data_IF_992786678768
#
_entry.id   IF_992786678768
#
_cell.length_a   1.000
_cell.length_b   1.000
_cell.length_c   1.000
_cell.angle_alpha   90.00
_cell.angle_beta   90.00
_cell.angle_gamma   90.00
#
_symmetry.space_group_name_H-M   'P 1'
#
loop_
_entity.id
_entity.type
_entity.pdbx_description
1 polymer ?
#
# COMPACT_ATOMS: atom_id res chain seq x y z
N UNK A 1 -6.75 -9.49 21.40
CA UNK A 1 -5.02 -9.37 21.24
C UNK A 1 -4.75 -10.34 19.91
N UNK A 2 -5.14 -11.68 19.46
CA UNK A 2 -4.78 -12.43 18.56
C UNK A 2 -5.12 -12.10 17.23
N UNK A 3 -6.10 -11.27 17.37
CA UNK A 3 -6.56 -10.81 16.17
C UNK A 3 -5.67 -9.91 15.15
N UNK A 4 -4.97 -9.25 15.98
CA UNK A 4 -3.63 -8.11 16.63
C UNK A 4 -2.46 -8.50 15.54
N UNK A 5 -2.21 -9.84 16.32
CA UNK A 5 -1.13 -9.93 15.75
C UNK A 5 -1.10 -11.04 14.77
N UNK A 6 -2.31 -11.48 14.35
CA UNK A 6 -2.52 -12.08 12.79
C UNK A 6 -2.40 -10.87 11.85
N UNK A 7 -2.89 -9.35 12.09
CA UNK A 7 -2.49 -8.62 10.94
C UNK A 7 -1.11 -7.88 11.34
N UNK A 8 -0.08 -8.19 12.08
CA UNK A 8 1.30 -8.46 11.76
C UNK A 8 1.52 -9.08 11.22
N UNK A 9 1.53 -10.31 11.57
CA UNK A 9 2.15 -11.50 10.54
C UNK A 9 1.61 -11.08 9.10
N UNK A 10 0.12 -10.80 8.51
CA UNK A 10 0.20 -10.66 7.33
C UNK A 10 0.97 -9.00 6.86
N UNK A 11 0.87 -8.12 7.72
CA UNK A 11 2.04 -6.99 6.51
C UNK A 11 3.41 -7.33 7.17
N UNK A 12 4.05 -8.34 7.76
CA UNK A 12 5.62 -8.89 7.37
C UNK A 12 5.49 -9.76 6.14
N UNK A 13 4.28 -10.15 5.71
CA UNK A 13 4.42 -11.39 4.75
C UNK A 13 3.76 -10.48 3.56
N UNK A 14 3.34 -9.74 3.81
CA UNK A 14 2.99 -8.19 2.39
C UNK A 14 4.77 -7.48 2.25
N UNK A 15 5.10 -6.75 3.05
CA UNK A 15 6.54 -6.45 2.80
C UNK A 15 7.41 -7.26 2.45
N UNK A 16 7.46 -9.12 2.58
CA UNK A 16 8.20 -9.38 2.12
C UNK A 16 7.67 -9.64 0.42
N UNK A 17 7.02 -9.70 -0.04
CA UNK A 17 5.86 -9.74 -1.15
C UNK A 17 6.40 -8.45 -2.22
N UNK A 18 6.39 -7.49 -1.35
CA UNK A 18 6.36 -5.73 -1.63
C UNK A 18 8.30 -5.88 -2.17
N UNK A 19 9.23 -6.83 -2.05
CA UNK A 19 10.48 -6.32 -1.96
C UNK A 19 10.96 -6.78 -2.80
N UNK A 20 9.84 -8.36 -3.02
CA UNK A 20 10.09 -9.73 -4.45
C UNK A 20 9.54 -8.74 -5.75
N UNK A 21 8.31 -7.89 -5.47
CA UNK A 21 7.54 -7.20 -6.57
C UNK A 21 8.76 -6.05 -7.56
N UNK A 22 9.87 -6.75 -8.06
CA UNK A 22 10.71 -5.53 -8.64
C UNK A 22 10.61 -5.44 -9.91
N UNK A 23 9.52 -5.64 -11.08
CA UNK A 23 9.37 -5.75 -12.66
C UNK A 23 8.47 -4.93 -12.93
N UNK A 24 7.53 -5.00 -12.11
CA UNK A 24 6.42 -4.23 -12.72
C UNK A 24 6.08 -3.49 -11.77
N UNK A 25 5.56 -1.98 -12.34
CA UNK A 25 5.25 -0.74 -11.21
C UNK A 25 3.98 -1.32 -10.64
N UNK A 26 3.06 -1.86 -11.54
CA UNK A 26 1.79 -1.94 -11.09
C UNK A 26 1.41 -2.64 -9.71
N UNK A 27 2.11 -4.01 -9.63
CA UNK A 27 2.34 -4.95 -8.79
C UNK A 27 2.68 -4.48 -7.65
N UNK A 28 3.75 -3.44 -7.73
CA UNK A 28 4.35 -3.04 -6.64
C UNK A 28 2.93 -1.92 -5.52
N UNK A 29 2.61 -1.06 -6.55
CA UNK A 29 1.50 -0.36 -5.84
C UNK A 29 -0.11 -1.27 -5.71
N UNK A 30 -0.61 -2.46 -6.27
CA UNK A 30 -1.37 -3.41 -6.03
C UNK A 30 -0.87 -3.90 -4.18
N UNK A 31 0.44 -4.19 -4.21
CA UNK A 31 0.72 -4.76 -2.75
C UNK A 31 0.87 -3.61 -1.69
N UNK A 32 1.45 -2.28 -2.06
CA UNK A 32 0.95 -1.00 -1.04
C UNK A 32 -0.56 -0.76 -0.65
N UNK A 33 -1.26 -0.64 -1.19
CA UNK A 33 -2.99 -0.40 -1.46
C UNK A 33 -3.20 -1.53 -0.34
N UNK A 34 -2.53 -2.82 -0.16
CA UNK A 34 -2.81 -3.59 0.27
C UNK A 34 -2.29 -4.04 1.38
N UNK A 35 -0.94 -3.39 1.41
CA UNK A 35 -0.95 -3.25 3.17
C UNK A 35 -1.29 -1.69 4.11
N UNK A 36 -2.05 -0.69 3.06
CA UNK A 36 -3.11 0.30 3.75
C UNK A 36 -3.91 -0.38 4.11
N UNK A 37 -4.88 -1.16 2.99
CA UNK A 37 -6.10 -1.91 4.02
C UNK A 37 -5.74 -2.31 5.25
N UNK A 38 -4.86 -3.39 5.60
CA UNK A 38 -4.38 -3.80 6.78
C UNK A 38 -4.14 -3.10 7.45
N UNK A 39 -3.37 -1.77 7.53
CA UNK A 39 -3.59 -1.49 8.55
C UNK A 39 -4.56 0.01 8.65
N UNK A 40 -5.63 -0.37 8.42
CA UNK A 40 -7.01 0.16 8.44
C UNK A 40 -7.61 -0.50 9.22
N UNK A 41 -7.51 -1.80 8.80
CA UNK A 41 -8.33 -2.84 9.52
C UNK A 41 -7.66 -2.87 11.16
N UNK A 42 -6.59 -3.01 11.03
CA UNK A 42 -5.44 -3.00 12.12
C UNK A 42 -5.87 -2.01 13.12
N UNK A 43 -5.81 -0.67 12.46
CA UNK A 43 -6.43 0.47 13.59
C UNK A 43 -7.75 0.70 13.58
N UNK A 44 -9.12 -0.18 13.30
CA UNK A 44 -10.53 -0.43 13.18
C UNK A 44 -10.41 -1.39 14.69
N UNK A 45 -9.30 -2.25 14.59
CA UNK A 45 -9.74 -3.00 15.81
C UNK A 45 -9.00 -2.74 17.60
N UNK A 46 -8.10 -1.77 16.82
CA UNK A 46 -7.56 -1.15 17.84
C UNK A 46 -8.26 -0.10 18.22
N UNK A 47 -9.19 0.94 17.57
CA UNK A 47 -10.42 1.61 18.44
C UNK A 47 -11.51 0.71 19.06
N UNK A 48 -11.88 -0.51 18.87
CA UNK A 48 -12.98 -0.92 19.55
C UNK A 48 -12.52 -1.58 20.82
N UNK A 49 -11.14 -2.10 20.82
CA UNK A 49 -10.26 -2.10 21.90
C UNK A 49 -10.42 -0.75 23.07
N UNK A 50 -9.85 0.21 22.61
CA UNK A 50 -9.44 1.61 23.09
C UNK A 50 -11.29 2.48 23.75
N UNK A 51 -12.16 2.33 22.51
CA UNK A 51 -13.84 2.41 22.74
C UNK A 51 -13.47 4.27 22.83
N UNK A 52 -12.57 4.65 21.96
CA UNK A 52 -12.16 5.92 21.74
C UNK A 52 -13.06 6.28 20.60
N UNK A 53 -13.55 7.63 20.40
CA UNK A 53 -14.12 8.04 19.13
C UNK A 53 -14.08 7.69 17.97
N UNK A 54 -14.48 7.57 17.19
CA UNK A 54 -14.10 7.38 15.61
C UNK A 54 -13.70 8.72 14.64
N UNK A 55 -13.08 9.65 15.18
CA UNK A 55 -12.65 10.66 14.72
C UNK A 55 -11.49 10.33 14.18
N UNK A 56 -10.26 9.75 14.61
CA UNK A 56 -9.27 9.32 14.55
C UNK A 56 -9.09 8.28 13.12
N UNK A 57 -9.48 6.88 12.90
CA UNK A 57 -10.40 6.58 12.05
C UNK A 57 -10.33 7.27 10.79
N UNK A 58 -11.41 7.92 11.09
CA UNK A 58 -11.65 8.95 9.72
C UNK A 58 -10.97 9.99 9.27
N UNK A 59 -9.24 10.93 9.99
CA UNK A 59 -8.55 11.14 9.64
C UNK A 59 -7.69 9.92 8.94
N UNK A 60 -7.23 8.72 9.16
CA UNK A 60 -6.41 7.98 9.05
C UNK A 60 -7.15 7.45 7.34
N UNK A 61 -8.68 7.37 7.17
CA UNK A 61 -9.22 6.99 6.07
C UNK A 61 -8.87 7.85 4.88
N UNK A 62 -8.62 9.14 5.37
CA UNK A 62 -8.62 9.97 4.40
C UNK A 62 -6.73 10.38 4.00
N UNK A 63 -6.19 10.01 4.58
CA UNK A 63 -4.95 10.15 4.32
C UNK A 63 -4.79 8.96 3.78
N UNK A 64 -4.86 7.93 3.67
CA UNK A 64 -4.75 6.49 2.63
C UNK A 64 -5.61 7.00 1.53
N UNK A 65 -6.65 7.43 1.45
CA UNK A 65 -7.29 7.72 -0.04
C UNK A 65 -6.29 8.71 -0.74
N UNK A 66 -5.73 9.59 0.08
CA UNK A 66 -5.10 10.51 -0.83
C UNK A 66 -3.64 10.10 -1.18
N UNK A 67 -3.01 8.85 -0.37
CA UNK A 67 -1.62 8.44 -0.67
C UNK A 67 -2.45 7.56 -1.84
N UNK A 68 -3.17 6.83 -1.85
CA UNK A 68 -3.60 5.76 -3.00
C UNK A 68 -4.06 6.68 -4.85
N UNK A 69 -4.41 7.99 -4.20
CA UNK A 69 -4.44 9.02 -5.32
C UNK A 69 -3.63 9.38 -6.16
N UNK A 70 -2.64 9.84 -5.18
CA UNK A 70 -1.13 10.11 -5.79
C UNK A 70 -0.41 8.75 -6.48
N UNK A 71 0.10 7.48 -5.86
CA UNK A 71 0.22 6.29 -6.05
C UNK A 71 -0.34 5.92 -7.97
N UNK A 72 -1.50 6.33 -7.66
CA UNK A 72 -2.23 6.08 -9.36
C UNK A 72 -1.93 6.94 -10.40
N UNK A 73 -1.80 8.14 -9.67
CA UNK A 73 -1.46 9.51 -10.44
C UNK A 73 -0.04 9.09 -11.21
N UNK A 74 0.77 8.66 -10.25
CA UNK A 74 2.25 8.46 -10.81
C UNK A 74 2.69 7.13 -11.57
N UNK A 75 1.88 6.14 -11.08
CA UNK A 75 1.72 5.76 -12.36
C UNK A 75 1.25 5.87 -13.71
N UNK A 76 -0.14 6.37 -13.73
CA UNK A 76 -0.44 6.57 -15.38
C UNK A 76 0.74 7.96 -15.58
N UNK A 77 1.57 8.76 -14.90
CA UNK A 77 2.33 9.56 -15.32
C UNK A 77 3.76 9.02 -15.85
N UNK A 78 3.99 7.78 -15.40
CA UNK A 78 5.18 6.81 -15.62
C UNK A 78 4.68 5.96 -17.01
N UNK A 79 3.48 5.49 -17.02
CA UNK A 79 2.79 4.78 -18.65
C UNK A 79 2.88 6.19 -19.73
N UNK A 80 2.55 7.09 -19.43
CA UNK A 80 2.50 8.05 -20.44
C UNK A 80 4.30 8.26 -20.94
N UNK A 81 5.02 8.42 -20.26
CA UNK A 81 6.46 8.97 -20.50
C UNK A 81 7.43 7.31 -21.07
N UNK A 82 6.93 6.31 -20.45
CA UNK A 82 7.57 5.28 -20.61
C UNK A 82 7.14 3.73 -21.92
N UNK A 83 6.12 4.06 -21.90
CA UNK A 83 4.68 3.34 -22.63
C UNK A 83 5.07 1.96 -21.98
N UNK A 84 5.46 2.23 -20.83
CA UNK A 84 5.94 0.39 -20.77
C UNK A 84 6.11 0.75 -19.05
N UNK A 85 5.26 -0.47 -18.55
CA UNK A 85 4.82 -0.52 -17.18
C UNK A 85 6.43 -1.25 -15.90
N UNK A 86 7.32 -1.47 -16.89
CA UNK A 86 8.96 -2.18 -16.18
C UNK A 86 9.63 -0.50 -15.42
N UNK A 87 9.70 -1.30 -13.93
CA UNK A 87 10.18 -0.44 -13.18
C UNK A 87 11.74 -0.37 -13.76
N UNK A 88 12.30 -1.24 -14.33
CA UNK A 88 13.77 -1.10 -15.22
C UNK A 88 13.10 -1.17 -16.73
N UNK A 89 13.45 -0.08 -17.21
CA UNK A 89 14.07 -0.02 -18.86
C UNK A 89 15.35 -0.09 -18.82
N UNK A 90 15.64 -1.09 -18.35
CA UNK A 90 17.26 -1.10 -19.09
C UNK A 90 17.63 -0.58 -20.49
N UNK A 91 18.09 0.88 -20.79
CA UNK A 91 18.76 1.37 -21.60
C UNK A 91 20.21 0.56 -21.90
N UNK A 92 19.88 -0.41 -22.42
CA UNK A 92 21.42 -0.86 -22.60
C UNK A 92 21.43 -0.06 -24.14
N UNK A 93 22.15 0.66 -24.57
CA UNK A 93 22.76 1.55 -25.37
C UNK A 93 24.10 1.12 -25.21
N UNK A 94 24.63 0.10 -25.84
CA UNK A 94 26.06 -0.60 -26.18
C UNK A 94 26.12 -1.81 -24.86
#
# INVERSE_FOLDING_TARGET
MAILIMYTLLMMVMLAVFFKSKKHFMNALLCLEAMALILILSCLSLLYLIMDGYTFFLVLLTFSVIEASVALTLLISFGKIYGNDYISTTFNNY
#
